data_IF_877072313573
#
_entry.id   IF_877072313573
#
_cell.length_a   1.000
_cell.length_b   1.000
_cell.length_c   1.000
_cell.angle_alpha   90.00
_cell.angle_beta   90.00
_cell.angle_gamma   90.00
#
_symmetry.space_group_name_H-M   'P 1'
#
loop_
_entity.id
_entity.type
_entity.pdbx_description
1 polymer ?
#
# COMPACT_ATOMS: atom_id res chain seq x y z
N UNK A 1 0.20 -28.71 -1.02
CA UNK A 1 -0.42 -27.99 -2.29
C UNK A 1 -0.37 -26.15 -2.29
N UNK A 2 0.77 -25.54 -2.61
CA UNK A 2 0.89 -24.20 -2.50
C UNK A 2 0.58 -23.62 -4.20
N UNK A 3 -0.86 -22.81 -3.96
CA UNK A 3 -0.75 -21.84 -4.88
C UNK A 3 -2.71 -21.79 -5.28
N UNK A 4 -3.36 -21.78 -4.55
CA UNK A 4 -4.66 -21.93 -4.55
C UNK A 4 -5.20 -20.15 -3.72
N UNK A 5 -4.45 -19.52 -3.55
CA UNK A 5 -4.69 -18.20 -3.20
C UNK A 5 -5.03 -17.26 -4.37
N UNK A 6 -6.21 -16.31 -3.81
CA UNK A 6 -6.16 -14.99 -4.82
C UNK A 6 -4.80 -13.85 -4.95
N UNK A 7 -5.03 -14.12 -6.12
CA UNK A 7 -3.68 -13.77 -6.76
C UNK A 7 -3.69 -12.53 -7.79
N UNK A 8 -3.37 -11.12 -7.47
CA UNK A 8 -2.70 -10.06 -8.59
C UNK A 8 -1.46 -9.85 -8.70
N UNK A 9 -1.21 -9.94 -10.44
CA UNK A 9 0.13 -9.42 -10.60
C UNK A 9 0.06 -8.11 -11.72
N UNK A 10 0.96 -7.30 -11.01
CA UNK A 10 1.17 -6.05 -12.39
C UNK A 10 2.72 -6.14 -13.24
N UNK A 11 2.25 -6.00 -14.20
CA UNK A 11 4.25 -5.90 -15.04
C UNK A 11 3.54 -4.43 -15.62
N UNK A 12 4.46 -3.38 -15.11
CA UNK A 12 4.62 -2.27 -15.56
C UNK A 12 5.34 -2.16 -16.80
N UNK A 13 6.38 -2.90 -17.42
CA UNK A 13 6.90 -2.80 -18.54
C UNK A 13 6.41 -3.83 -19.55
N UNK A 14 5.04 -4.66 -19.79
CA UNK A 14 4.66 -5.33 -20.49
C UNK A 14 2.98 -4.39 -20.40
N UNK A 15 2.69 -3.65 -19.28
CA UNK A 15 1.62 -2.37 -19.51
C UNK A 15 0.45 -4.22 -19.09
N UNK A 16 0.84 -4.93 -18.30
CA UNK A 16 -0.21 -6.23 -17.80
C UNK A 16 -0.81 -6.07 -16.73
N UNK A 17 -1.89 -6.61 -16.38
CA UNK A 17 -2.84 -7.21 -15.33
C UNK A 17 -3.07 -8.41 -14.76
N UNK A 18 -2.77 -9.79 -14.52
CA UNK A 18 -3.22 -10.70 -14.00
C UNK A 18 -3.70 -11.08 -12.67
N UNK A 19 -5.26 -11.30 -12.50
CA UNK A 19 -5.80 -11.35 -11.65
C UNK A 19 -6.44 -13.05 -11.83
N UNK A 20 -6.26 -13.60 -10.51
CA UNK A 20 -6.45 -15.25 -10.10
C UNK A 20 -7.38 -15.41 -9.14
N UNK A 21 -8.54 -15.81 -8.68
CA UNK A 21 -9.36 -15.95 -7.67
C UNK A 21 -9.73 -17.36 -7.44
N UNK A 22 -9.10 -18.23 -7.74
CA UNK A 22 -9.54 -19.87 -7.76
C UNK A 22 -10.17 -20.30 -8.90
N UNK A 23 -10.79 -19.47 -10.13
CA UNK A 23 -11.05 -19.77 -11.40
C UNK A 23 -10.21 -19.45 -12.61
N UNK A 24 -11.02 -19.13 -13.84
CA UNK A 24 -10.39 -18.64 -15.05
C UNK A 24 -9.13 -17.13 -14.83
N UNK A 25 -8.36 -17.57 -15.14
CA UNK A 25 -7.39 -16.31 -14.68
C UNK A 25 -7.89 -14.78 -15.77
N UNK A 26 -8.18 -13.46 -15.37
CA UNK A 26 -8.30 -12.76 -16.17
C UNK A 26 -7.17 -11.90 -16.15
N UNK A 27 -6.76 -11.30 -17.46
CA UNK A 27 -5.72 -10.68 -17.91
C UNK A 27 -6.31 -9.10 -18.43
N UNK A 28 -5.97 -8.34 -17.65
CA UNK A 28 -5.64 -6.96 -18.84
C UNK A 28 -4.71 -6.20 -19.29
N UNK A 29 -4.81 -5.73 -20.56
CA UNK A 29 -3.82 -5.41 -20.96
C UNK A 29 -3.95 -3.58 -21.63
N UNK A 30 -2.78 -3.22 -22.10
CA UNK A 30 -2.81 -1.62 -22.30
C UNK A 30 -2.88 -1.03 -21.03
N UNK A 31 -2.14 -1.49 -20.15
CA UNK A 31 -2.01 0.04 -18.72
C UNK A 31 -0.54 0.73 -19.14
N UNK A 32 -1.07 1.82 -19.48
CA UNK A 32 0.07 2.50 -19.14
C UNK A 32 0.40 3.84 -18.11
N UNK A 33 1.86 3.28 -17.72
CA UNK A 33 2.41 3.65 -16.32
C UNK A 33 1.70 2.53 -14.74
N UNK A 34 2.55 3.54 -13.84
CA UNK A 34 2.20 3.06 -12.62
C UNK A 34 0.86 2.84 -12.07
N UNK A 35 0.33 1.46 -11.39
CA UNK A 35 -1.03 1.62 -10.83
C UNK A 35 -0.72 1.70 -9.49
N UNK A 36 -2.08 2.71 -8.90
CA UNK A 36 -1.95 2.92 -7.56
C UNK A 36 -3.15 1.62 -7.08
N UNK A 37 -2.91 0.60 -6.34
CA UNK A 37 -4.04 -0.66 -5.49
C UNK A 37 -4.84 0.38 -4.16
N UNK A 38 -5.65 0.42 -4.46
CA UNK A 38 -6.98 0.57 -3.85
C UNK A 38 -7.63 -0.06 -2.79
N UNK A 39 -8.45 0.10 -1.63
CA UNK A 39 -9.42 -0.64 -1.27
C UNK A 39 -10.49 0.70 -1.43
N UNK A 40 -11.66 0.21 -1.91
CA UNK A 40 -12.49 1.69 -2.10
C UNK A 40 -13.52 1.27 -0.71
N UNK A 41 -14.37 2.01 -0.47
CA UNK A 41 -15.36 1.83 0.51
C UNK A 41 -16.64 1.67 0.19
N UNK A 42 -17.71 1.55 0.88
CA UNK A 42 -19.23 0.89 0.20
C UNK A 42 -19.34 2.00 -0.40
N UNK A 43 -18.84 3.12 0.06
CA UNK A 43 -19.37 4.77 -0.69
C UNK A 43 -19.00 4.99 -2.38
N UNK A 44 -17.90 4.29 -2.41
CA UNK A 44 -16.90 4.73 -3.39
C UNK A 44 -16.09 5.10 -3.87
N UNK A 45 -15.53 5.83 -2.33
CA UNK A 45 -14.16 6.67 -1.56
C UNK A 45 -13.12 5.30 -1.58
N UNK A 46 -11.98 6.26 -2.05
CA UNK A 46 -10.75 5.19 -1.71
C UNK A 46 -10.24 5.18 -0.44
N UNK A 47 -10.60 4.39 0.21
CA UNK A 47 -10.23 3.64 2.13
C UNK A 47 -9.11 3.52 2.16
N UNK A 48 -8.15 3.25 1.26
CA UNK A 48 -6.32 2.74 1.99
C UNK A 48 -6.37 2.13 0.84
N UNK A 49 -4.66 2.70 0.42
CA UNK A 49 -3.75 1.63 -0.21
C UNK A 49 -3.89 -0.21 -0.22
N UNK A 50 -3.68 -1.00 -1.01
CA UNK A 50 -3.42 -2.36 -0.77
C UNK A 50 -2.32 -2.98 -0.15
N UNK A 51 -1.48 -1.84 -0.39
CA UNK A 51 0.09 -3.10 -0.08
C UNK A 51 0.78 -2.86 1.21
N UNK A 52 0.05 -2.08 2.33
CA UNK A 52 0.11 -2.02 3.81
C UNK A 52 -1.32 -2.14 4.15
N UNK A 53 -0.82 -2.89 5.36
CA UNK A 53 -1.85 -3.33 5.82
C UNK A 53 -2.00 -2.36 7.54
N UNK A 54 -2.28 -2.04 8.41
CA UNK A 54 -2.61 -0.52 8.52
C UNK A 54 -2.07 -0.99 9.73
N UNK A 55 -1.85 -1.73 10.19
CA UNK A 55 -0.99 -1.83 11.81
C UNK A 55 0.34 -2.27 11.26
N UNK A 56 0.66 -2.65 10.17
CA UNK A 56 1.68 -2.43 9.51
C UNK A 56 2.45 -0.88 9.48
N UNK A 57 0.80 0.07 9.05
CA UNK A 57 1.14 1.77 8.89
C UNK A 57 1.93 1.69 9.77
N UNK A 58 1.26 1.74 11.27
CA UNK A 58 1.50 2.28 12.14
C UNK A 58 3.04 2.02 13.26
N UNK A 59 3.00 0.81 13.02
CA UNK A 59 4.86 0.34 12.89
C UNK A 59 5.44 0.81 12.19
N UNK A 60 5.16 1.07 11.13
CA UNK A 60 6.03 1.99 10.26
C UNK A 60 6.36 3.29 10.38
N UNK A 61 5.28 4.06 10.51
CA UNK A 61 5.26 5.28 11.43
C UNK A 61 6.11 6.02 12.59
N UNK A 62 5.77 4.38 13.76
CA UNK A 62 7.23 4.69 14.56
C UNK A 62 8.52 4.28 14.37
N UNK A 63 8.67 3.61 13.40
CA UNK A 63 10.34 3.46 12.95
C UNK A 63 10.64 4.90 12.05
N UNK A 64 9.95 5.70 11.38
CA UNK A 64 10.08 7.19 10.54
C UNK A 64 10.47 7.68 11.44
N UNK A 65 9.58 7.68 12.83
CA UNK A 65 9.91 8.77 14.00
C UNK A 65 11.19 8.33 14.36
N UNK A 66 11.31 7.31 15.16
CA UNK A 66 12.61 6.72 15.84
C UNK A 66 13.78 7.30 14.81
N UNK A 67 13.82 7.21 13.22
CA UNK A 67 15.29 7.39 12.84
C UNK A 67 15.43 8.94 12.37
N UNK A 68 14.17 9.83 12.04
CA UNK A 68 14.42 10.85 12.16
C UNK A 68 14.61 11.69 13.70
N UNK A 69 14.20 11.17 15.02
CA UNK A 69 15.12 11.24 16.64
C UNK A 69 16.10 10.92 16.18
N UNK A 70 16.66 9.33 16.48
CA UNK A 70 17.58 8.87 17.14
C UNK A 70 18.74 8.35 16.43
N UNK A 71 18.72 8.62 15.14
CA UNK A 71 19.61 8.04 13.67
C UNK A 71 20.09 8.81 13.20
N UNK A 72 21.69 9.05 12.75
CA UNK A 72 22.21 9.99 12.14
C UNK A 72 22.20 9.60 10.57
N UNK A 73 21.31 10.35 9.49
CA UNK A 73 21.02 9.88 8.30
C UNK A 73 21.31 11.44 8.00
N UNK A 74 21.34 10.94 6.62
CA UNK A 74 21.86 12.31 5.78
C UNK A 74 20.60 13.20 5.21
N UNK A 75 20.65 14.50 4.74
CA UNK A 75 19.56 15.87 4.74
C UNK A 75 18.80 15.00 3.49
N UNK A 76 18.84 14.45 2.66
CA UNK A 76 17.91 13.86 1.52
C UNK A 76 16.92 12.73 2.32
N UNK A 77 17.79 11.98 3.02
CA UNK A 77 17.30 10.76 3.90
C UNK A 77 16.04 11.71 4.62
N UNK A 78 16.34 12.29 5.54
CA UNK A 78 15.73 13.30 6.46
C UNK A 78 14.56 13.66 5.53
N UNK A 79 14.70 14.35 4.39
CA UNK A 79 13.64 15.02 4.10
C UNK A 79 12.59 14.16 3.16
N UNK A 80 13.25 13.23 2.79
CA UNK A 80 12.38 12.01 1.94
C UNK A 80 11.04 11.71 3.21
N UNK A 81 12.01 11.11 4.38
CA UNK A 81 11.48 10.59 5.60
C UNK A 81 10.33 11.60 5.79
N UNK A 82 10.48 12.46 5.92
CA UNK A 82 9.84 13.59 6.69
C UNK A 82 8.38 14.01 5.49
N UNK A 83 8.76 13.95 4.09
CA UNK A 83 7.70 13.75 3.38
C UNK A 83 6.41 12.73 3.43
N UNK A 84 6.92 11.52 4.17
CA UNK A 84 6.36 10.23 3.87
C UNK A 84 5.76 10.19 5.08
N UNK A 85 5.75 10.63 6.03
CA UNK A 85 5.67 10.19 7.61
C UNK A 85 4.16 10.65 7.33
N UNK A 86 3.69 11.36 7.23
CA UNK A 86 1.95 12.12 7.19
C UNK A 86 0.99 11.16 6.70
N UNK A 87 1.83 10.43 5.06
CA UNK A 87 0.97 9.57 4.01
C UNK A 87 1.00 7.91 5.33
N UNK A 88 2.17 8.47 5.62
CA UNK A 88 1.98 6.65 6.69
C UNK A 88 0.89 6.96 7.62
N UNK A 89 1.24 8.25 8.72
CA UNK A 89 0.04 7.98 9.70
C UNK A 89 -1.27 8.36 8.93
N UNK A 90 -1.89 9.08 7.94
CA UNK A 90 -3.19 8.65 7.46
C UNK A 90 -3.67 7.29 7.40
N UNK A 91 -2.37 6.08 6.87
CA UNK A 91 -2.96 4.86 6.57
C UNK A 91 -3.20 4.29 8.01
N UNK A 92 -2.27 4.69 8.95
CA UNK A 92 -2.90 3.67 10.40
C UNK A 92 -3.78 4.87 10.84
N UNK A 93 -4.09 5.74 10.82
CA UNK A 93 -5.34 6.34 11.39
C UNK A 93 -6.62 5.67 10.40
N UNK A 94 -6.29 5.46 9.10
CA UNK A 94 -7.94 5.00 8.42
C UNK A 94 -8.32 3.43 9.18
N UNK A 95 -7.18 2.78 9.67
CA UNK A 95 -7.76 1.62 10.54
C UNK A 95 -8.93 1.63 11.62
N UNK A 96 -7.77 2.75 12.46
CA UNK A 96 -8.37 2.80 14.14
C UNK A 96 -9.48 3.09 13.78
N UNK A 97 -10.28 3.55 12.79
CA UNK A 97 -11.81 4.33 12.77
C UNK A 97 -12.40 2.66 12.35
N UNK A 98 -12.13 2.35 11.31
CA UNK A 98 -12.67 1.29 11.05
C UNK A 98 -12.75 -0.16 12.07
N UNK A 99 -12.33 -0.29 12.84
CA UNK A 99 -12.36 -0.70 14.17
C UNK A 99 -12.95 -0.59 15.42
N UNK A 100 -13.33 0.46 15.46
CA UNK A 100 -13.84 0.95 16.42
C UNK A 100 -15.91 1.24 16.21
N UNK A 101 -16.42 0.47 15.00
CA UNK A 101 -17.91 0.50 14.54
C UNK A 101 -18.08 -1.31 14.50
#
# INVERSE_FOLDING_TARGET
MEGDGARLVYSPEDGTLELRLGGPSVTVDGIAGELAFERIASDGEGAAPLWLAPADAIVLGKMIRYILERVKITETSREALERVLPRVDDLGQQAGAADSE
#
